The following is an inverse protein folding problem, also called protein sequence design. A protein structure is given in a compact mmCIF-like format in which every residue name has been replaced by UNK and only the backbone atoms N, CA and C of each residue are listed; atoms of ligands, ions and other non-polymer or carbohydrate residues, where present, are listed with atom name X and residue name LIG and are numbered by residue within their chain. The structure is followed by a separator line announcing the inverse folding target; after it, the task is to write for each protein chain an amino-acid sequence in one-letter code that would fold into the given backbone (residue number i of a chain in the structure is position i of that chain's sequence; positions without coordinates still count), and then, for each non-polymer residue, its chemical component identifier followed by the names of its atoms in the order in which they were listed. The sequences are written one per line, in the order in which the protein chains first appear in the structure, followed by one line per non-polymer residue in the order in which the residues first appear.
data_IF_611467389155
#
_entry.id   IF_611467389155
#
_cell.length_a   1.000
_cell.length_b   1.000
_cell.length_c   1.000
_cell.angle_alpha   90.00
_cell.angle_beta   90.00
_cell.angle_gamma   90.00
#
_symmetry.space_group_name_H-M   'P 1'
#
loop_
_entity.id
_entity.type
_entity.pdbx_description
1 polymer ?
#
# COMPACT_ATOMS: atom_id res chain seq x y z
N UNK A 1 -55.85 49.16 -2.38
CA UNK A 1 -56.15 48.10 -3.11
C UNK A 1 -55.38 46.67 -2.12
N UNK A 2 -56.30 46.58 -1.40
CA UNK A 2 -57.31 45.61 -0.76
C UNK A 2 -57.27 44.20 -1.85
N UNK A 3 -57.29 43.15 -1.93
CA UNK A 3 -58.15 42.42 -1.40
C UNK A 3 -57.32 41.08 -0.14
N UNK A 4 -58.10 41.14 1.07
CA UNK A 4 -58.66 39.93 1.62
C UNK A 4 -58.84 38.19 1.26
N UNK A 5 -58.26 37.31 1.54
CA UNK A 5 -59.38 36.11 1.77
C UNK A 5 -58.56 34.98 2.84
N UNK A 6 -59.65 34.93 3.95
CA UNK A 6 -59.46 33.84 4.92
C UNK A 6 -60.36 32.49 4.70
N UNK A 7 -60.25 31.66 4.41
CA UNK A 7 -60.77 30.18 4.72
C UNK A 7 -60.04 29.32 5.94
N UNK A 8 -60.59 28.75 6.59
CA UNK A 8 -61.72 27.97 6.97
C UNK A 8 -60.56 26.26 7.02
N UNK A 9 -60.20 26.10 8.30
CA UNK A 9 -60.67 25.56 9.28
C UNK A 9 -61.43 23.77 9.09
N UNK A 10 -60.55 22.70 9.56
CA UNK A 10 -61.21 21.22 9.53
C UNK A 10 -60.78 20.84 11.08
N UNK A 11 -61.61 20.74 11.79
CA UNK A 11 -61.41 19.88 12.86
C UNK A 11 -62.05 18.29 12.14
N UNK A 12 -61.07 17.20 13.08
CA UNK A 12 -60.97 15.99 13.20
C UNK A 12 -60.73 15.41 14.25
N UNK A 13 -61.56 15.11 15.35
CA UNK A 13 -61.23 14.19 16.48
C UNK A 13 -60.64 12.64 15.73
N UNK A 14 -59.77 12.36 16.10
CA UNK A 14 -59.35 10.90 15.52
C UNK A 14 -59.57 10.16 16.92
N UNK A 15 -60.34 9.15 17.20
CA UNK A 15 -60.20 8.12 18.57
C UNK A 15 -58.68 7.65 18.59
N UNK A 16 -58.92 7.37 19.90
CA UNK A 16 -58.12 6.54 21.32
C UNK A 16 -57.66 5.30 20.26
N UNK A 17 -57.03 4.75 19.41
CA UNK A 17 -57.02 3.38 19.48
C UNK A 17 -55.72 2.45 19.88
N UNK A 18 -55.44 2.15 21.24
CA UNK A 18 -54.33 1.78 21.59
C UNK A 18 -54.08 -0.20 20.84
N UNK A 19 -52.95 0.66 20.11
CA UNK A 19 -52.76 -0.96 19.23
C UNK A 19 -51.11 -1.21 19.60
N UNK A 20 -50.94 -2.10 20.48
CA UNK A 20 -49.73 -2.83 20.98
C UNK A 20 -49.43 -3.43 19.60
N UNK A 21 -48.35 -2.72 18.95
CA UNK A 21 -47.38 -3.19 18.17
C UNK A 21 -45.94 -3.87 18.68
N UNK A 22 -45.92 -5.03 18.51
CA UNK A 22 -44.72 -5.84 18.95
C UNK A 22 -43.81 -5.18 18.40
N UNK A 23 -42.54 -4.92 18.92
CA UNK A 23 -41.20 -4.60 18.29
C UNK A 23 -40.79 -5.83 17.32
N UNK A 24 -40.92 -6.00 16.30
CA UNK A 24 -40.22 -6.89 14.98
C UNK A 24 -38.67 -6.42 15.41
N UNK A 25 -37.66 -7.13 15.80
CA UNK A 25 -36.13 -7.04 15.96
C UNK A 25 -36.20 -7.62 15.05
N UNK A 26 -36.49 -6.06 13.83
CA UNK A 26 -35.60 -5.93 12.40
C UNK A 26 -34.96 -4.71 12.57
N UNK A 27 -34.10 -4.37 12.96
CA UNK A 27 -33.23 -3.25 13.01
C UNK A 27 -31.32 -3.41 12.87
N UNK A 28 -31.16 -4.79 12.97
CA UNK A 28 -30.02 -4.58 12.63
C UNK A 28 -29.74 -5.06 11.25
N UNK A 29 -30.38 -4.50 10.19
CA UNK A 29 -29.87 -5.22 8.43
C UNK A 29 -30.03 -3.55 7.99
N UNK A 30 -30.13 -2.07 8.94
CA UNK A 30 -29.97 -0.58 8.33
C UNK A 30 -28.83 0.62 9.10
N UNK A 31 -27.96 -0.15 9.70
CA UNK A 31 -26.88 0.20 10.49
C UNK A 31 -25.58 -0.31 9.78
N UNK A 32 -25.67 -1.15 8.65
CA UNK A 32 -24.17 -1.78 8.15
C UNK A 32 -24.22 -1.14 6.43
N UNK A 33 -24.75 -0.86 6.63
CA UNK A 33 -24.80 0.02 4.93
C UNK A 33 -24.45 1.50 4.75
N UNK A 34 -24.25 2.30 6.23
CA UNK A 34 -23.76 3.61 6.45
C UNK A 34 -22.24 3.62 6.77
N UNK A 35 -21.92 2.70 6.56
CA UNK A 35 -20.03 2.91 7.14
C UNK A 35 -19.54 2.56 5.90
N UNK A 36 -19.76 2.17 4.53
CA UNK A 36 -19.49 1.77 3.67
C UNK A 36 -19.20 3.01 2.74
N UNK A 37 -20.10 3.81 3.00
CA UNK A 37 -19.51 5.30 1.93
C UNK A 37 -18.45 6.10 2.25
N UNK A 38 -17.86 5.91 3.60
CA UNK A 38 -16.66 6.66 3.59
C UNK A 38 -14.84 6.11 3.42
N UNK A 39 -15.01 4.72 2.56
CA UNK A 39 -14.03 4.38 1.65
C UNK A 39 -13.88 4.62 -0.27
N UNK A 40 -15.74 5.02 -0.38
CA UNK A 40 -15.85 5.42 -1.80
C UNK A 40 -15.48 6.71 -2.77
N UNK A 41 -14.35 7.64 -2.17
CA UNK A 41 -14.21 8.68 -2.10
C UNK A 41 -12.47 9.10 -2.38
N UNK A 42 -11.80 8.16 -2.78
CA UNK A 42 -11.21 8.41 -3.91
C UNK A 42 -11.17 8.81 -5.35
N UNK A 43 -11.73 9.89 -5.06
CA UNK A 43 -11.93 10.83 -6.53
C UNK A 43 -10.32 10.78 -7.03
N UNK A 44 -10.63 10.07 -8.31
CA UNK A 44 -9.49 9.39 -9.26
C UNK A 44 -9.08 11.17 -9.80
N UNK A 45 -8.42 11.93 -8.96
CA UNK A 45 -7.87 13.24 -9.51
C UNK A 45 -6.59 12.80 -10.54
N UNK A 46 -6.93 12.34 -11.88
CA UNK A 46 -5.74 11.92 -13.16
C UNK A 46 -5.87 13.90 -13.10
N UNK A 47 -4.89 13.88 -12.25
CA UNK A 47 -3.95 15.22 -12.80
C UNK A 47 -3.27 14.98 -14.06
N UNK A 48 -3.81 15.31 -15.00
CA UNK A 48 -2.51 15.30 -16.67
C UNK A 48 -1.74 16.38 -16.12
N UNK A 49 -0.75 15.47 -15.75
CA UNK A 49 0.92 15.93 -15.14
C UNK A 49 1.48 16.25 -17.04
N UNK A 50 0.86 17.62 -16.77
CA UNK A 50 1.67 18.57 -17.92
C UNK A 50 2.67 18.97 -18.06
N UNK A 51 3.75 17.99 -18.56
CA UNK A 51 5.13 17.85 -18.72
C UNK A 51 5.91 19.03 -18.60
N UNK A 52 5.98 20.21 -18.19
CA UNK A 52 6.47 21.63 -17.82
C UNK A 52 8.06 21.23 -18.73
N UNK A 53 8.01 21.21 -20.07
CA UNK A 53 9.19 21.46 -20.67
C UNK A 53 9.77 22.60 -20.34
N UNK A 54 9.95 23.03 -19.46
CA UNK A 54 10.90 23.90 -18.93
C UNK A 54 12.04 24.01 -19.59
N UNK A 55 12.61 24.34 -20.66
CA UNK A 55 14.19 24.40 -21.74
C UNK A 55 15.02 24.96 -20.44
N UNK A 56 15.53 24.05 -19.62
CA UNK A 56 16.82 24.31 -18.81
C UNK A 56 18.07 24.18 -20.18
N UNK A 57 18.31 25.40 -20.77
CA UNK A 57 18.74 25.82 -21.57
C UNK A 57 19.94 26.39 -20.63
N UNK A 58 20.93 25.84 -20.69
CA UNK A 58 22.06 26.40 -19.27
C UNK A 58 22.70 25.53 -18.48
N UNK A 59 22.12 23.72 -18.60
CA UNK A 59 22.05 22.78 -17.41
C UNK A 59 23.35 22.23 -17.90
N UNK A 60 23.31 21.53 -19.12
CA UNK A 60 24.50 20.99 -20.33
C UNK A 60 24.83 22.20 -21.42
N UNK A 61 26.38 22.61 -20.82
CA UNK A 61 27.36 22.87 -22.02
C UNK A 61 27.84 22.37 -23.41
N UNK A 62 27.57 20.84 -23.16
CA UNK A 62 27.93 19.82 -24.42
C UNK A 62 26.83 19.86 -24.55
N UNK A 63 25.85 19.97 -24.70
CA UNK A 63 24.47 19.44 -25.61
C UNK A 63 24.84 20.17 -26.59
N UNK A 64 24.46 18.72 -27.75
CA UNK A 64 24.38 19.14 -29.28
C UNK A 64 25.61 19.64 -29.79
N UNK A 65 26.76 19.84 -28.99
CA UNK A 65 28.19 20.03 -29.64
C UNK A 65 28.62 18.50 -30.57
N UNK A 66 29.71 18.78 -31.68
CA UNK A 66 30.41 17.81 -31.78
C UNK A 66 31.26 17.02 -31.08
N UNK A 67 31.07 15.46 -31.01
CA UNK A 67 32.15 14.52 -30.41
C UNK A 67 33.14 14.96 -31.08
N UNK A 68 34.35 15.32 -30.02
CA UNK A 68 35.59 15.65 -30.15
C UNK A 68 36.14 16.33 -31.69
N UNK A 69 35.23 17.52 -31.92
CA UNK A 69 34.80 18.46 -33.01
C UNK A 69 35.09 17.94 -34.23
N UNK A 70 34.14 16.63 -34.35
CA UNK A 70 33.83 15.55 -35.15
C UNK A 70 34.79 15.00 -36.15
N UNK A 71 36.36 14.95 -35.43
CA UNK A 71 37.28 13.64 -35.76
C UNK A 71 37.06 12.11 -36.17
N UNK A 72 36.19 11.93 -36.04
CA UNK A 72 35.15 10.53 -36.25
C UNK A 72 34.29 10.37 -37.14
N UNK A 73 33.78 11.55 -37.51
CA UNK A 73 33.00 11.99 -38.60
C UNK A 73 33.48 11.58 -40.37
N UNK A 74 32.67 10.28 -40.67
CA UNK A 74 32.91 9.37 -41.79
C UNK A 74 33.43 8.15 -41.90
N UNK A 75 33.57 7.94 -40.73
CA UNK A 75 34.49 6.64 -40.23
C UNK A 75 33.61 5.54 -39.46
N UNK A 76 32.45 5.19 -40.37
CA UNK A 76 31.37 4.27 -39.76
C UNK A 76 31.72 3.14 -39.52
N UNK A 77 31.60 2.53 -38.43
CA UNK A 77 31.96 1.37 -37.70
C UNK A 77 31.44 0.04 -38.92
N UNK A 78 30.01 0.27 -39.55
CA UNK A 78 29.30 -0.40 -40.54
C UNK A 78 27.80 0.26 -41.00
N UNK A 79 27.39 -0.75 -41.56
CA UNK A 79 25.71 -0.57 -42.18
C UNK A 79 24.87 -0.49 -40.97
N UNK A 80 25.53 -1.17 -39.83
CA UNK A 80 24.54 -0.71 -38.57
C UNK A 80 24.73 -0.09 -37.59
N UNK A 81 25.18 1.21 -38.23
CA UNK A 81 25.10 2.41 -37.44
C UNK A 81 25.15 3.67 -38.34
N UNK A 82 24.51 5.20 -37.56
CA UNK A 82 24.29 6.14 -37.75
C UNK A 82 25.05 7.25 -37.18
N UNK A 83 26.27 7.84 -37.63
CA UNK A 83 27.11 9.32 -37.44
C UNK A 83 25.77 10.70 -36.62
N UNK A 84 26.43 10.15 -35.20
CA UNK A 84 25.16 11.53 -34.65
C UNK A 84 25.71 12.17 -33.70
N UNK A 85 26.46 13.58 -34.51
CA UNK A 85 27.30 13.94 -33.84
C UNK A 85 28.38 14.04 -34.01
N UNK A 86 28.91 13.16 -34.67
CA UNK A 86 30.61 12.80 -35.03
C UNK A 86 30.70 11.31 -33.76
N UNK A 87 29.61 10.88 -33.58
CA UNK A 87 29.56 9.29 -33.11
C UNK A 87 28.83 8.42 -33.34
N UNK A 88 29.43 7.39 -33.42
CA UNK A 88 28.21 6.31 -33.99
C UNK A 88 27.76 5.76 -33.52
N UNK A 89 26.35 5.54 -33.08
CA UNK A 89 25.28 4.89 -32.49
C UNK A 89 24.71 4.04 -33.42
N UNK A 90 24.03 2.58 -32.92
CA UNK A 90 23.22 2.02 -33.33
C UNK A 90 21.80 1.86 -34.07
N UNK A 91 21.81 2.10 -35.05
CA UNK A 91 20.61 2.47 -36.20
C UNK A 91 19.05 2.16 -35.15
N UNK A 92 18.94 1.42 -34.21
CA UNK A 92 17.72 0.65 -33.74
C UNK A 92 17.84 1.96 -32.22
N UNK A 93 18.43 2.85 -32.02
CA UNK A 93 18.18 3.84 -30.65
C UNK A 93 19.05 5.27 -31.33
N UNK A 94 19.36 5.10 -32.68
CA UNK A 94 19.90 6.60 -33.11
C UNK A 94 19.08 7.61 -32.92
N UNK A 95 17.59 7.27 -32.82
CA UNK A 95 16.52 8.41 -32.36
C UNK A 95 16.67 9.23 -31.21
N UNK A 96 16.50 8.09 -30.18
CA UNK A 96 16.72 8.27 -28.79
C UNK A 96 18.29 9.37 -28.09
N UNK A 97 19.17 8.44 -28.69
CA UNK A 97 20.52 9.03 -28.78
C UNK A 97 20.37 10.51 -29.15
N UNK A 98 20.18 10.85 -30.06
CA UNK A 98 20.13 12.29 -30.59
C UNK A 98 19.47 12.70 -30.01
N UNK A 99 17.93 12.62 -29.58
CA UNK A 99 17.72 13.36 -28.28
C UNK A 99 18.14 14.13 -27.03
N UNK A 100 18.82 12.76 -26.71
CA UNK A 100 20.08 12.89 -25.41
C UNK A 100 21.16 13.65 -25.69
N UNK A 101 22.10 13.63 -26.82
CA UNK A 101 23.05 14.41 -27.24
C UNK A 101 22.28 15.86 -27.57
N UNK A 102 20.94 16.04 -27.98
CA UNK A 102 20.32 17.47 -28.19
C UNK A 102 20.27 18.33 -26.55
N UNK A 103 19.88 17.36 -25.88
CA UNK A 103 19.68 17.60 -24.17
C UNK A 103 20.42 17.81 -23.31
N UNK A 104 21.68 16.74 -23.15
CA UNK A 104 22.85 16.47 -22.21
C UNK A 104 23.58 16.60 -23.08
N UNK A 105 24.23 16.33 -24.38
CA UNK A 105 25.64 16.08 -24.85
C UNK A 105 25.84 14.58 -25.09
N UNK A 106 27.10 14.39 -25.31
CA UNK A 106 27.29 12.87 -25.80
C UNK A 106 27.52 12.42 -24.63
N UNK A 107 27.19 10.69 -24.35
CA UNK A 107 26.98 10.11 -23.62
C UNK A 107 28.92 9.75 -23.11
N UNK A 108 29.59 9.33 -24.03
CA UNK A 108 30.57 8.90 -24.34
C UNK A 108 31.67 10.51 -23.74
N UNK A 109 32.67 9.79 -23.18
CA UNK A 109 34.07 10.80 -22.45
C UNK A 109 35.12 10.85 -23.42
N UNK A 110 36.19 11.40 -23.51
CA UNK A 110 37.44 10.60 -24.08
C UNK A 110 38.62 10.92 -22.31
N UNK A 111 37.87 11.50 -21.30
CA UNK A 111 38.78 11.70 -20.29
C UNK A 111 39.17 10.18 -19.97
N UNK A 112 38.76 9.43 -19.50
CA UNK A 112 39.52 8.00 -19.45
C UNK A 112 39.64 7.31 -20.25
N UNK A 113 39.27 7.02 -21.31
CA UNK A 113 39.39 6.09 -22.55
C UNK A 113 39.52 7.16 -23.57
N UNK A 114 41.35 6.99 -24.02
CA UNK A 114 41.62 8.08 -25.41
C UNK A 114 41.11 7.54 -26.28
N UNK A 115 40.94 8.57 -27.50
CA UNK A 115 40.58 8.19 -28.29
C UNK A 115 41.21 7.51 -29.52
N UNK A 116 42.03 6.63 -28.97
CA UNK A 116 41.97 5.24 -29.61
C UNK A 116 41.56 3.98 -29.61
N UNK A 117 40.61 4.28 -28.33
CA UNK A 117 39.82 3.23 -28.02
C UNK A 117 38.12 3.38 -28.49
N UNK A 118 38.28 4.31 -29.25
CA UNK A 118 36.97 4.92 -29.68
C UNK A 118 36.28 3.66 -30.29
N UNK A 119 36.00 2.81 -30.23
CA UNK A 119 35.63 1.32 -31.07
C UNK A 119 34.51 0.87 -29.16
N UNK A 120 35.87 0.50 -28.57
CA UNK A 120 35.29 0.33 -26.81
C UNK A 120 34.56 1.24 -26.74
N UNK A 121 34.61 2.59 -26.62
CA UNK A 121 33.65 3.64 -26.56
C UNK A 121 32.27 3.80 -27.21
N UNK A 122 32.47 3.38 -28.21
CA UNK A 122 31.05 2.81 -29.06
C UNK A 122 29.81 1.74 -28.70
N UNK A 123 31.10 0.02 -28.33
CA UNK A 123 30.37 -0.26 -27.75
C UNK A 123 29.41 -0.35 -26.63
N UNK A 124 30.73 0.53 -25.46
CA UNK A 124 29.99 0.76 -24.08
C UNK A 124 28.35 1.41 -24.27
N UNK A 125 28.64 2.49 -25.16
CA UNK A 125 27.63 3.36 -25.20
C UNK A 125 26.50 2.48 -25.63
N UNK A 126 26.99 1.45 -26.69
CA UNK A 126 25.60 0.60 -27.40
C UNK A 126 25.01 -0.01 -26.02
N UNK A 127 25.78 -0.72 -25.47
CA UNK A 127 24.76 -1.37 -23.92
C UNK A 127 24.60 -0.68 -23.38
N UNK A 128 25.09 0.68 -22.84
CA UNK A 128 24.11 1.72 -21.99
C UNK A 128 22.75 2.23 -22.62
N UNK A 129 22.85 2.47 -23.72
CA UNK A 129 22.07 2.76 -24.45
C UNK A 129 20.92 1.84 -24.26
N UNK A 130 20.90 0.56 -24.70
CA UNK A 130 20.05 -0.63 -24.06
C UNK A 130 19.07 -0.55 -22.77
N UNK A 131 20.53 -0.09 -21.80
CA UNK A 131 20.01 -0.02 -20.03
C UNK A 131 18.86 1.43 -20.38
N UNK A 132 19.37 2.32 -21.32
CA UNK A 132 17.97 3.33 -21.18
C UNK A 132 16.77 2.91 -21.49
N UNK A 133 16.63 2.50 -22.58
CA UNK A 133 15.68 1.83 -23.19
C UNK A 133 14.69 0.96 -22.49
N UNK A 134 15.42 -0.04 -22.03
CA UNK A 134 14.66 -0.69 -21.02
C UNK A 134 13.97 -0.22 -19.70
N UNK A 135 15.34 1.13 -19.01
CA UNK A 135 14.31 1.63 -18.18
C UNK A 135 13.43 2.64 -18.42
N UNK A 136 13.75 3.09 -19.60
CA UNK A 136 11.99 4.15 -19.96
C UNK A 136 10.78 3.29 -20.40
N UNK A 137 11.35 1.93 -20.50
CA UNK A 137 9.96 1.17 -21.21
C UNK A 137 9.14 0.34 -20.04
N UNK A 138 10.17 -0.03 -19.17
CA UNK A 138 9.80 -0.99 -17.68
C UNK A 138 8.41 -0.44 -17.10
N UNK A 139 7.91 -1.34 -16.62
CA UNK A 139 6.58 -0.60 -15.60
C UNK A 139 7.39 -0.72 -14.79
N UNK A 140 5.86 -0.38 -13.53
CA UNK A 140 7.08 -0.43 -12.03
C UNK A 140 6.84 -2.03 -11.72
N UNK A 141 5.81 -2.93 -12.18
CA UNK A 141 5.60 -4.51 -11.95
C UNK A 141 6.73 -5.12 -12.26
N UNK A 142 7.44 -4.51 -12.91
CA UNK A 142 8.66 -5.06 -14.23
C UNK A 142 9.70 -5.13 -13.57
N UNK A 143 9.90 -3.97 -12.71
CA UNK A 143 11.13 -3.57 -12.08
C UNK A 143 11.36 -4.13 -10.85
N UNK A 144 12.45 -5.22 -10.62
CA UNK A 144 12.89 -6.00 -9.78
C UNK A 144 13.86 -5.46 -8.83
N UNK A 145 14.24 -6.27 -7.63
CA UNK A 145 15.72 -5.77 -7.07
C UNK A 145 17.00 -5.98 -8.21
N UNK A 146 16.98 -7.30 -8.93
CA UNK A 146 17.52 -8.10 -9.54
C UNK A 146 17.82 -6.66 -10.64
N UNK A 147 17.21 -6.43 -11.98
CA UNK A 147 17.02 -5.64 -12.78
C UNK A 147 17.88 -4.12 -12.45
N UNK A 148 17.21 -3.62 -11.06
CA UNK A 148 18.29 -2.55 -10.60
C UNK A 148 19.61 -2.42 -10.28
N UNK A 149 19.88 -3.68 -9.86
CA UNK A 149 21.54 -3.90 -9.61
C UNK A 149 21.98 -4.45 -10.83
N UNK A 150 21.12 -4.70 -11.93
CA UNK A 150 21.85 -4.66 -13.20
C UNK A 150 22.05 -3.74 -13.93
N UNK A 151 20.82 -2.74 -13.85
CA UNK A 151 21.57 -1.34 -14.44
C UNK A 151 22.50 -0.65 -13.44
N UNK A 152 22.45 -0.63 -11.98
CA UNK A 152 23.29 -0.06 -11.33
C UNK A 152 24.85 -0.45 -11.92
N UNK A 153 24.88 -1.61 -11.60
CA UNK A 153 26.21 -2.50 -11.99
C UNK A 153 26.73 -1.50 -13.73
N UNK A 154 26.25 -1.45 -14.89
CA UNK A 154 26.66 -0.72 -16.52
C UNK A 154 26.60 1.06 -15.80
N UNK A 155 25.87 1.32 -14.87
CA UNK A 155 25.69 2.85 -15.12
C UNK A 155 26.76 3.31 -14.47
N UNK A 156 27.70 2.28 -13.00
CA UNK A 156 28.92 2.33 -12.32
C UNK A 156 29.85 2.05 -13.06
N UNK A 157 29.88 1.22 -14.06
CA UNK A 157 31.06 0.83 -15.28
C UNK A 157 31.06 2.62 -16.33
N UNK A 158 30.24 2.95 -16.59
CA UNK A 158 29.89 4.02 -17.30
C UNK A 158 30.60 5.53 -16.49
N UNK A 159 30.17 5.51 -14.93
CA UNK A 159 30.79 6.73 -14.04
C UNK A 159 32.29 6.43 -13.99
N UNK A 160 32.44 4.90 -13.47
CA UNK A 160 34.12 4.77 -13.67
C UNK A 160 35.14 5.40 -14.85
N UNK A 161 34.22 5.27 -16.33
CA UNK A 161 34.91 6.07 -16.80
C UNK A 161 34.67 7.23 -17.79
N UNK A 162 34.01 8.22 -16.64
CA UNK A 162 33.60 9.52 -16.27
C UNK A 162 32.73 10.15 -17.80
N UNK A 163 31.50 9.06 -18.39
CA UNK A 163 31.08 9.18 -19.01
C UNK A 163 29.78 10.25 -18.78
N UNK A 164 29.12 10.65 -19.73
CA UNK A 164 28.59 12.08 -19.62
C UNK A 164 27.03 11.51 -19.02
N UNK A 165 26.75 11.00 -17.86
CA UNK A 165 26.02 9.94 -17.64
C UNK A 165 24.88 10.32 -16.13
N UNK A 166 24.97 11.43 -15.34
CA UNK A 166 24.79 12.31 -14.27
C UNK A 166 23.05 12.23 -14.36
N UNK A 167 22.63 12.68 -15.64
CA UNK A 167 20.75 12.22 -15.30
C UNK A 167 20.60 11.10 -15.39
N UNK A 168 21.03 9.93 -16.04
CA UNK A 168 20.61 8.73 -15.95
C UNK A 168 20.87 8.39 -14.56
N UNK A 169 22.31 8.35 -13.82
CA UNK A 169 22.06 8.18 -12.46
C UNK A 169 21.05 8.68 -11.59
N UNK A 170 20.52 10.04 -11.53
CA UNK A 170 19.75 10.46 -11.09
C UNK A 170 18.18 9.98 -11.32
N UNK A 171 18.06 9.49 -12.40
CA UNK A 171 16.88 8.70 -12.90
C UNK A 171 17.29 6.97 -12.18
N UNK A 172 17.83 6.26 -12.13
CA UNK A 172 17.93 5.64 -11.15
C UNK A 172 17.43 5.36 -9.94
N UNK A 173 17.82 6.31 -9.32
CA UNK A 173 18.09 6.50 -7.69
C UNK A 173 16.19 6.93 -8.23
N UNK A 174 15.65 7.91 -8.52
CA UNK A 174 14.21 7.67 -8.61
C UNK A 174 12.97 6.69 -8.83
N UNK A 175 13.79 5.74 -9.52
CA UNK A 175 13.05 4.02 -10.14
C UNK A 175 13.15 3.54 -8.45
N UNK A 176 14.58 3.77 -8.02
CA UNK A 176 14.85 2.80 -6.44
C UNK A 176 13.80 3.32 -5.33
N UNK A 177 13.36 4.93 -5.24
CA UNK A 177 12.87 5.47 -4.40
C UNK A 177 11.26 4.74 -4.42
N UNK A 178 10.94 4.80 -5.99
CA UNK A 178 9.19 4.70 -6.03
C UNK A 178 9.25 3.14 -5.92
N UNK A 179 10.39 2.16 -6.41
CA UNK A 179 10.21 0.81 -6.09
C UNK A 179 9.63 0.48 -4.53
N UNK A 180 11.17 1.34 -3.92
CA UNK A 180 11.10 1.00 -2.11
C UNK A 180 9.63 1.62 -1.44
N UNK A 181 9.03 2.51 -2.15
CA UNK A 181 7.31 2.83 -1.58
C UNK A 181 6.67 1.96 -2.01
N UNK A 182 6.41 1.25 -3.26
CA UNK A 182 5.06 0.14 -4.20
C UNK A 182 5.32 -0.82 -3.00
N UNK A 183 7.09 -1.40 -2.64
CA UNK A 183 7.16 -2.28 -1.96
C UNK A 183 6.82 -2.15 -0.27
N UNK A 184 6.39 -0.93 -0.09
CA UNK A 184 6.28 -1.02 1.52
C UNK A 184 4.48 -1.00 1.64
N UNK A 185 3.79 -0.27 0.71
CA UNK A 185 2.30 -0.26 0.24
C UNK A 185 2.12 -1.88 0.10
N UNK A 186 2.73 -2.38 -0.83
CA UNK A 186 2.30 -3.88 -0.89
C UNK A 186 2.24 -4.65 0.21
N UNK A 187 3.23 -4.26 1.36
CA UNK A 187 3.43 -5.12 2.68
C UNK A 187 2.15 -4.73 3.64
N UNK A 188 1.92 -3.30 3.84
CA UNK A 188 0.60 -2.59 4.41
C UNK A 188 -0.25 -3.14 3.77
N UNK A 189 -0.84 -3.91 2.51
CA UNK A 189 -1.97 -4.30 1.43
C UNK A 189 -2.21 -5.87 2.47
N UNK A 190 -0.89 -6.30 2.43
CA UNK A 190 -1.03 -7.72 2.66
C UNK A 190 -1.27 -7.82 4.00
N UNK A 191 -0.83 -6.91 4.83
CA UNK A 191 -1.22 -6.99 6.28
C UNK A 191 -2.66 -6.51 6.70
N UNK A 192 -3.44 -5.63 6.12
CA UNK A 192 -4.21 -4.77 6.39
C UNK A 192 -5.74 -6.40 5.87
N UNK A 193 -4.95 -7.00 4.73
CA UNK A 193 -5.93 -8.35 3.81
C UNK A 193 -5.96 -9.26 5.31
N UNK A 194 -4.55 -9.57 5.86
CA UNK A 194 -4.56 -10.56 7.29
C UNK A 194 -5.42 -9.86 8.32
N UNK A 195 -5.33 -8.89 8.73
CA UNK A 195 -6.60 -8.10 9.96
C UNK A 195 -7.80 -8.26 9.65
N UNK A 196 -8.08 -7.88 8.31
CA UNK A 196 -9.25 -8.18 7.55
C UNK A 196 -10.19 -9.55 7.79
N UNK A 197 -9.39 -10.48 7.36
CA UNK A 197 -9.72 -11.77 7.54
C UNK A 197 -9.48 -12.54 9.24
N UNK A 198 -9.07 -11.77 10.13
CA UNK A 198 -9.23 -11.97 11.60
C UNK A 198 -10.64 -11.02 12.09
N UNK A 199 -10.71 -10.37 11.19
CA UNK A 199 -11.77 -9.63 12.14
C UNK A 199 -13.48 -10.50 11.28
N UNK A 200 -12.83 -10.77 10.27
CA UNK A 200 -13.85 -11.87 9.90
C UNK A 200 -14.28 -12.70 10.89
N UNK A 201 -13.37 -13.72 10.97
CA UNK A 201 -13.48 -14.52 12.60
C UNK A 201 -13.89 -14.26 13.42
N UNK A 202 -13.54 -13.53 13.93
CA UNK A 202 -13.62 -12.37 15.26
C UNK A 202 -15.25 -12.64 15.15
N UNK A 203 -15.52 -11.75 14.10
CA UNK A 203 -17.15 -12.05 13.85
C UNK A 203 -18.01 -12.73 13.90
N UNK A 204 -17.64 -13.98 13.34
CA UNK A 204 -18.18 -15.04 13.23
C UNK A 204 -18.55 -15.57 14.82
N UNK A 205 -17.18 -15.97 15.35
CA UNK A 205 -17.26 -16.35 16.79
C UNK A 205 -18.24 -15.66 17.66
N UNK A 206 -18.30 -14.37 17.37
CA UNK A 206 -18.64 -13.83 18.77
C UNK A 206 -20.67 -13.65 17.90
N UNK A 207 -20.95 -13.79 16.90
CA UNK A 207 -22.43 -14.06 16.35
C UNK A 207 -22.35 -15.64 16.98
N UNK A 208 -21.77 -16.44 17.29
CA UNK A 208 -22.21 -17.97 17.88
C UNK A 208 -22.31 -18.01 19.32
N UNK A 209 -21.32 -16.91 19.47
CA UNK A 209 -21.65 -16.64 21.13
C UNK A 209 -22.72 -16.02 21.70
N UNK A 210 -23.03 -15.27 20.88
CA UNK A 210 -24.77 -14.68 21.07
C UNK A 210 -26.10 -15.60 21.08
N UNK A 211 -25.85 -16.42 20.14
CA UNK A 211 -26.91 -17.38 19.72
C UNK A 211 -27.00 -18.18 20.87
N UNK A 212 -25.82 -18.91 21.22
CA UNK A 212 -25.73 -19.60 23.15
C UNK A 212 -25.91 -18.78 23.96
N UNK A 213 -25.79 -17.64 24.15
CA UNK A 213 -26.47 -16.70 25.32
C UNK A 213 -27.74 -16.32 24.97
N UNK A 214 -28.10 -16.00 23.74
CA UNK A 214 -30.04 -16.12 24.09
C UNK A 214 -30.49 -17.68 24.22
N UNK A 215 -29.89 -18.86 23.93
CA UNK A 215 -30.23 -20.08 24.02
C UNK A 215 -30.50 -19.86 25.66
N UNK A 216 -28.84 -19.75 26.26
CA UNK A 216 -29.58 -19.94 28.18
C UNK A 216 -30.04 -18.99 28.76
N UNK A 217 -30.13 -17.40 27.88
CA UNK A 217 -31.05 -16.77 28.65
C UNK A 217 -32.35 -17.47 28.38
N UNK A 218 -32.98 -17.68 27.64
CA UNK A 218 -34.47 -19.15 27.43
C UNK A 218 -34.88 -19.60 28.11
N UNK A 219 -33.36 -20.12 29.13
CA UNK A 219 -33.54 -20.90 30.08
C UNK A 219 -33.82 -20.69 31.55
N UNK A 220 -33.51 -19.77 31.53
CA UNK A 220 -33.66 -18.85 32.69
C UNK A 220 -34.91 -18.90 33.70
N UNK A 221 -35.92 -18.43 32.77
CA UNK A 221 -37.45 -18.46 33.52
C UNK A 221 -37.73 -19.60 33.65
N UNK A 222 -37.95 -21.03 33.06
CA UNK A 222 -37.73 -21.84 33.89
C UNK A 222 -37.39 -22.70 34.79
N UNK A 223 -36.03 -22.51 35.31
CA UNK A 223 -35.66 -22.57 36.00
C UNK A 223 -35.46 -21.89 37.25
N UNK A 224 -36.22 -20.58 36.93
CA UNK A 224 -36.88 -19.43 38.53
C UNK A 224 -37.82 -20.02 39.00
N UNK A 225 -38.72 -20.33 38.29
CA UNK A 225 -39.96 -20.85 38.14
C UNK A 225 -40.09 -22.33 39.09
N UNK A 226 -39.41 -23.24 38.28
CA UNK A 226 -38.65 -24.88 39.16
C UNK A 226 -38.33 -24.57 40.64
N UNK A 227 -37.26 -23.03 40.87
CA UNK A 227 -36.84 -23.08 42.20
C UNK A 227 -37.93 -22.67 43.09
N UNK A 228 -38.46 -21.86 42.43
CA UNK A 228 -39.84 -21.03 43.18
C UNK A 228 -40.77 -22.51 43.68
N UNK A 229 -41.26 -23.35 42.98
CA UNK A 229 -42.14 -24.00 43.22
C UNK A 229 -41.52 -25.10 44.13
N UNK A 230 -40.22 -25.47 43.60
CA UNK A 230 -39.50 -26.04 45.15
C UNK A 230 -39.54 -25.68 46.89
N UNK A 231 -39.32 -24.00 46.58
CA UNK A 231 -39.84 -23.96 47.84
C UNK A 231 -40.94 -23.76 48.41
N UNK A 232 -41.88 -23.12 47.63
CA UNK A 232 -43.40 -23.40 47.91
C UNK A 232 -43.77 -24.63 48.24
N UNK A 233 -43.71 -25.90 47.50
CA UNK A 233 -43.68 -27.14 48.03
C UNK A 233 -43.07 -27.75 49.20
N UNK A 234 -41.88 -27.59 49.30
CA UNK A 234 -40.87 -27.47 50.65
C UNK A 234 -41.44 -26.78 52.20
N UNK A 235 -42.14 -25.46 51.85
CA UNK A 235 -42.71 -24.73 53.39
C UNK A 235 -42.25 -25.01 54.43
N UNK A 236 -41.88 -26.06 55.05
CA UNK A 236 -41.15 -25.71 56.13
C UNK A 236 -40.23 -24.73 56.32
N UNK A 237 -39.67 -24.30 57.59
CA UNK A 237 -38.32 -23.74 58.12
C UNK A 237 -37.45 -24.82 57.78
N UNK A 238 -36.11 -24.45 56.71
CA UNK A 238 -35.15 -24.83 56.57
C UNK A 238 -34.93 -25.55 57.67
N UNK A 239 -35.01 -26.15 58.53
CA UNK A 239 -34.40 -27.09 59.76
C UNK A 239 -32.80 -26.76 59.08
N UNK A 240 -32.16 -25.96 59.59
CA UNK A 240 -30.84 -25.53 59.28
C UNK A 240 -30.35 -26.70 60.55
N UNK A 241 -30.11 -27.49 59.64
CA UNK A 241 -29.13 -28.43 61.31
C UNK A 241 -28.08 -28.30 61.92
N UNK A 242 -28.25 -27.08 62.42
CA UNK A 242 -27.75 -26.89 63.80
C UNK A 242 -27.05 -27.67 64.58
N UNK A 243 -26.60 -28.64 64.06
CA UNK A 243 -25.93 -30.01 64.47
C UNK A 243 -24.92 -30.02 64.84
N UNK A 244 -24.64 -29.53 66.22
CA UNK A 244 -23.20 -29.54 67.09
C UNK A 244 -22.92 -30.60 66.80
N UNK A 245 -22.58 -31.73 65.30
CA UNK A 245 -21.92 -32.21 65.64
C UNK A 245 -20.56 -32.38 64.80
N UNK A 246 -19.53 -32.32 65.60
CA UNK A 246 -18.26 -32.00 65.54
C UNK A 246 -17.85 -33.44 64.09
N UNK A 247 -17.96 -32.93 63.32
CA UNK A 247 -17.42 -33.28 62.28
C UNK A 247 -16.47 -33.45 61.59
N UNK A 248 -15.61 -33.94 62.45
CA UNK A 248 -14.23 -34.16 61.72
C UNK A 248 -13.87 -33.75 59.68
N UNK A 249 -13.11 -32.68 59.52
CA UNK A 249 -12.99 -32.79 58.17
C UNK A 249 -12.09 -33.84 57.36
N UNK A 250 -13.47 -35.08 57.20
CA UNK A 250 -12.56 -36.10 56.04
C UNK A 250 -12.26 -35.47 54.92
N UNK A 251 -10.56 -35.20 54.98
CA UNK A 251 -9.68 -34.92 53.85
C UNK A 251 -9.47 -35.79 52.84
N UNK A 252 -10.68 -35.71 51.84
CA UNK A 252 -10.27 -36.10 50.20
C UNK A 252 -9.40 -35.67 49.73
N UNK A 253 -8.08 -36.80 49.35
CA UNK A 253 -6.96 -35.85 48.64
C UNK A 253 -7.79 -35.60 46.94
N UNK A 254 -7.38 -34.34 47.40
CA UNK A 254 -7.40 -33.44 46.42
C UNK A 254 -6.03 -34.05 45.19
N UNK A 255 -6.44 -34.91 44.34
CA UNK A 255 -5.21 -35.14 43.02
C UNK A 255 -5.19 -33.67 41.87
N UNK A 256 -3.92 -32.86 42.65
CA UNK A 256 -3.40 -31.86 41.58
C UNK A 256 -2.94 -32.18 40.13
N UNK A 257 -3.74 -32.40 39.34
CA UNK A 257 -3.44 -33.17 38.01
C UNK A 257 -3.14 -31.78 37.46
N UNK A 258 -2.07 -30.63 37.92
CA UNK A 258 -1.10 -30.16 37.06
C UNK A 258 -0.52 -30.63 35.95
N UNK A 259 -0.89 -30.47 34.99
CA UNK A 259 -0.61 -30.12 33.68
C UNK A 259 0.35 -28.81 33.11
N UNK A 260 0.75 -28.69 33.50
CA UNK A 260 1.78 -27.06 33.39
C UNK A 260 2.42 -27.65 31.86
N UNK A 261 1.19 -26.98 30.63
CA UNK A 261 2.21 -27.29 29.26
C UNK A 261 2.92 -25.35 29.47
N UNK A 262 3.91 -25.25 29.31
CA UNK A 262 4.85 -24.30 28.86
C UNK A 262 5.48 -24.05 27.63
N UNK A 263 4.04 -23.52 26.68
CA UNK A 263 5.00 -22.86 25.88
C UNK A 263 5.88 -21.21 25.68
N UNK A 264 6.73 -21.78 25.19
CA UNK A 264 7.78 -20.95 25.13
C UNK A 264 7.83 -19.81 24.30
N UNK A 265 7.30 -18.26 24.49
CA UNK A 265 7.24 -17.45 24.15
C UNK A 265 8.49 -17.01 23.64
N UNK A 266 8.62 -16.34 23.01
CA UNK A 266 10.09 -15.71 21.85
C UNK A 266 9.95 -14.64 22.23
N UNK A 267 10.87 -13.72 23.33
CA UNK A 267 11.66 -12.49 23.06
C UNK A 267 11.20 -11.37 22.33
N UNK A 268 10.39 -10.59 22.12
CA UNK A 268 10.57 -9.36 21.16
C UNK A 268 10.50 -7.81 22.01
N UNK A 269 12.33 -7.61 22.05
CA UNK A 269 12.87 -6.70 22.02
C UNK A 269 12.53 -5.71 20.98
N UNK A 270 12.01 -4.79 21.67
CA UNK A 270 11.84 -3.21 21.67
C UNK A 270 13.05 -2.68 19.91
N UNK A 271 11.87 -2.30 19.51
CA UNK A 271 12.41 -1.49 18.01
C UNK A 271 11.74 -0.08 18.39
N UNK A 272 12.63 0.88 19.16
CA UNK A 272 12.20 2.49 19.05
C UNK A 272 12.53 3.00 18.24
N UNK A 273 11.59 3.59 17.91
CA UNK A 273 11.58 4.61 16.44
C UNK A 273 10.84 5.77 16.85
N UNK A 274 11.76 6.58 17.44
CA UNK A 274 11.79 8.15 16.84
C UNK A 274 10.86 8.61 15.48
N UNK A 275 9.80 9.54 15.59
CA UNK A 275 9.62 10.34 14.94
C UNK A 275 10.31 10.67 13.27
N UNK A 276 10.42 10.75 12.21
CA UNK A 276 11.08 11.31 11.37
C UNK A 276 9.85 11.95 10.88
N UNK A 277 10.03 13.86 11.14
CA UNK A 277 9.92 14.64 10.67
C UNK A 277 9.61 14.96 8.98
N UNK A 278 8.46 14.76 8.64
CA UNK A 278 8.32 14.83 7.29
C UNK A 278 8.44 16.24 6.66
N UNK A 279 9.17 16.00 5.48
CA UNK A 279 9.76 16.93 4.83
C UNK A 279 8.85 16.50 2.98
N UNK A 280 7.77 17.31 2.95
CA UNK A 280 7.24 16.75 1.65
C UNK A 280 8.03 17.71 0.58
N UNK A 281 8.75 16.27 -0.13
CA UNK A 281 9.23 16.02 -1.40
C UNK A 281 8.04 16.12 -2.76
N UNK A 282 7.94 17.16 -3.12
CA UNK A 282 7.09 16.79 -4.51
C UNK A 282 7.35 16.30 -5.39
N UNK A 283 7.93 14.92 -5.70
CA UNK A 283 8.40 14.72 -6.64
C UNK A 283 7.31 15.13 -7.92
N UNK A 284 8.32 15.17 -9.23
CA UNK A 284 7.54 15.47 -10.39
C UNK A 284 8.01 14.31 -11.39
N UNK A 285 7.14 13.33 -12.02
CA UNK A 285 7.45 11.98 -13.04
C UNK A 285 7.63 13.07 -14.05
N UNK A 286 8.48 12.51 -15.18
CA UNK A 286 8.55 13.15 -16.66
C UNK A 286 8.32 11.72 -17.50
N UNK A 287 6.87 11.72 -17.96
CA UNK A 287 6.41 10.93 -19.01
C UNK A 287 6.08 11.52 -19.81
N UNK A 288 7.23 11.53 -21.19
CA UNK A 288 6.80 11.48 -22.19
C UNK A 288 8.16 10.92 -23.55
N UNK A 289 7.53 9.94 -24.00
CA UNK A 289 8.30 9.18 -25.06
C UNK A 289 7.14 8.20 -26.05
N UNK A 290 6.70 8.54 -26.37
CA UNK A 290 5.17 8.39 -27.34
C UNK A 290 5.16 8.73 -27.96
N UNK A 291 5.19 9.93 -29.29
CA UNK A 291 4.69 9.73 -30.08
C UNK A 291 5.54 9.87 -31.72
#
# INVERSE_FOLDING_TARGET
MDYRQANTGNSMEVDLQSNSMEVDGSVLAEVVTQTIELIGGVVEAVAEVTVSRETKQGMFPGAGQLYEEGKHRGKILGDGFVDIGGFDVPKTEASLYKEIWLNYGHIASNRVLPDSYYFSQVTIVSELMSVIVKMNGCTLEEVSSEVIGDWEKNIRVAEKLEFNIGWLRQRLEDIKIVFSEDKKLQEIVAEQDEAKARVIEAEKQLFLEKERLSALETKIPPLLVAKQNFRNKCGGPLLLFNGGASLSPVTAPVQDDAILTEEPMPDNNNSKRGPPTGIAGKIRFISSLNK
#
